data_IF_062567034714
#
_entry.id   IF_062567034714
#
_cell.length_a   1.000
_cell.length_b   1.000
_cell.length_c   1.000
_cell.angle_alpha   90.00
_cell.angle_beta   90.00
_cell.angle_gamma   90.00
#
_symmetry.space_group_name_H-M   'P 1'
#
loop_
_entity.id
_entity.type
_entity.pdbx_description
1 polymer ?
#
# COMPACT_ATOMS: atom_id res chain seq x y z
N UNK A 1 -7.39 5.25 0.16
CA UNK A 1 -6.96 4.06 0.06
C UNK A 1 -6.94 3.64 -1.54
N UNK A 2 -5.83 2.65 -1.85
CA UNK A 2 -6.31 1.51 -3.04
C UNK A 2 -6.02 0.36 -2.22
N UNK A 3 -6.85 -0.66 -2.52
CA UNK A 3 -6.58 -1.95 -2.03
C UNK A 3 -6.72 -2.87 -3.87
N UNK A 4 -5.87 -3.73 -3.87
CA UNK A 4 -5.47 -4.56 -4.79
C UNK A 4 -5.52 -6.13 -4.51
N UNK A 5 -6.27 -6.84 -5.37
CA UNK A 5 -6.18 -8.72 -4.84
C UNK A 5 -7.27 -9.26 -3.81
N UNK A 6 -8.31 -8.14 -3.42
CA UNK A 6 -9.31 -8.61 -2.27
C UNK A 6 -10.17 -9.06 -2.85
N UNK A 7 -10.69 -10.59 -2.38
CA UNK A 7 -12.13 -10.91 -3.35
C UNK A 7 -13.07 -10.02 -3.00
N UNK A 8 -13.93 -9.60 -3.79
CA UNK A 8 -15.19 -9.01 -3.66
C UNK A 8 -16.64 -9.89 -3.40
N UNK A 9 -17.54 -9.49 -2.98
CA UNK A 9 -18.86 -10.31 -3.06
C UNK A 9 -18.81 -10.76 -1.35
N UNK A 10 -18.24 -11.12 -0.77
CA UNK A 10 -18.19 -11.55 0.63
C UNK A 10 -18.93 -10.79 1.46
N UNK A 11 -19.99 -11.16 2.56
CA UNK A 11 -20.23 -10.16 3.44
C UNK A 11 -19.75 -10.50 4.82
N UNK A 12 -20.33 -9.00 5.99
CA UNK A 12 -19.62 -9.68 7.38
C UNK A 12 -18.33 -9.53 7.05
N UNK A 13 -17.43 -8.57 6.37
CA UNK A 13 -16.25 -8.54 6.06
C UNK A 13 -15.28 -7.16 6.16
N UNK A 14 -14.71 -7.48 6.82
CA UNK A 14 -13.66 -5.63 6.84
C UNK A 14 -12.17 -6.56 6.06
N UNK A 15 -11.46 -5.02 5.67
CA UNK A 15 -10.43 -5.07 4.87
C UNK A 15 -8.99 -4.93 5.75
N UNK A 16 -7.96 -6.04 5.95
CA UNK A 16 -7.07 -5.21 6.71
C UNK A 16 -6.02 -5.05 6.31
N UNK A 17 -4.87 -4.18 6.29
CA UNK A 17 -3.37 -3.70 5.74
C UNK A 17 -2.61 -4.06 6.93
N UNK A 18 -1.51 -4.31 6.58
CA UNK A 18 0.03 -3.87 7.46
C UNK A 18 0.56 -2.75 7.01
N UNK A 19 0.76 -1.77 7.72
CA UNK A 19 1.86 -1.21 7.47
C UNK A 19 3.14 -0.77 8.71
N UNK A 20 4.37 -0.70 8.20
CA UNK A 20 5.73 -0.19 8.82
C UNK A 20 5.97 1.12 9.53
N UNK A 21 4.46 2.27 9.55
CA UNK A 21 4.76 3.33 9.35
C UNK A 21 3.92 3.96 10.64
N UNK A 22 4.49 5.04 11.41
CA UNK A 22 3.86 5.25 12.58
C UNK A 22 2.68 6.39 12.72
N UNK A 23 1.41 5.74 12.01
CA UNK A 23 -0.04 6.62 12.32
C UNK A 23 -1.01 6.16 13.08
N UNK A 24 -2.04 6.82 13.45
CA UNK A 24 -2.63 6.87 13.80
C UNK A 24 -3.97 5.77 13.17
N UNK A 25 -4.64 4.40 13.21
CA UNK A 25 -5.02 4.10 12.07
C UNK A 25 -5.77 2.95 13.53
N UNK A 26 -7.10 2.83 12.82
CA UNK A 26 -8.15 1.59 13.93
C UNK A 26 -7.61 0.21 13.28
N UNK A 27 -7.02 -0.41 14.63
CA UNK A 27 -6.73 -1.79 14.46
C UNK A 27 -7.58 -2.55 13.99
N UNK A 28 -7.15 -3.71 13.97
CA UNK A 28 -7.54 -5.59 14.21
C UNK A 28 -7.35 -6.19 14.47
N UNK A 29 -7.56 -6.43 16.07
CA UNK A 29 -7.17 -7.39 16.38
C UNK A 29 -7.89 -8.98 16.79
N UNK A 30 -7.08 -9.99 16.29
CA UNK A 30 -8.03 -11.47 16.46
C UNK A 30 -7.09 -11.92 17.53
N UNK A 31 -8.46 -12.29 18.38
CA UNK A 31 -7.90 -12.75 19.97
C UNK A 31 -8.26 -13.83 20.02
N UNK A 32 -7.53 -15.00 20.51
CA UNK A 32 -7.78 -16.26 20.04
C UNK A 32 -8.31 -16.91 20.84
N UNK A 33 -9.98 -16.50 21.67
CA UNK A 33 -10.69 -17.07 22.33
C UNK A 33 -11.84 -16.16 22.30
N UNK A 34 -11.93 -15.29 21.24
CA UNK A 34 -13.46 -14.87 21.11
C UNK A 34 -13.52 -14.33 20.16
N UNK A 35 -14.32 -13.95 18.68
CA UNK A 35 -14.30 -13.11 18.30
C UNK A 35 -13.74 -11.80 17.65
N UNK A 36 -12.40 -11.96 16.64
CA UNK A 36 -11.89 -10.78 16.10
C UNK A 36 -12.87 -9.88 16.19
N UNK A 37 -12.74 -8.40 16.86
CA UNK A 37 -13.09 -7.33 17.21
C UNK A 37 -12.11 -6.32 16.69
N UNK A 38 -12.34 -5.22 15.74
CA UNK A 38 -11.71 -3.86 15.40
C UNK A 38 -11.48 -3.40 16.62
N UNK A 39 -10.61 -2.89 16.92
CA UNK A 39 -10.06 -2.15 18.39
C UNK A 39 -9.44 -0.68 17.67
N UNK A 40 -10.26 0.94 18.46
CA UNK A 40 -8.94 1.83 18.19
C UNK A 40 -8.18 1.91 18.96
N UNK A 41 -6.87 1.75 19.14
CA UNK A 41 -5.66 1.93 19.73
C UNK A 41 -4.99 3.05 19.09
N UNK A 42 -5.31 4.36 20.40
CA UNK A 42 -4.75 5.35 19.97
C UNK A 42 -3.48 5.29 21.04
N UNK A 43 -2.60 3.95 20.93
CA UNK A 43 -1.23 4.06 21.44
C UNK A 43 -0.29 3.97 20.41
N UNK A 44 0.93 4.35 20.57
CA UNK A 44 2.65 4.52 19.45
C UNK A 44 2.56 3.19 19.90
N UNK A 45 3.20 2.32 18.57
CA UNK A 45 3.72 1.13 18.27
C UNK A 45 5.06 0.92 19.90
N UNK A 46 5.00 0.36 20.20
CA UNK A 46 5.87 -0.25 21.50
C UNK A 46 6.36 -1.49 20.09
N UNK A 47 7.60 -1.92 20.05
CA UNK A 47 8.25 -2.62 19.43
C UNK A 47 8.03 -3.64 18.35
N UNK A 48 7.64 -2.50 17.32
CA UNK A 48 8.07 -3.22 16.29
C UNK A 48 7.26 -4.64 15.36
N UNK A 49 6.22 -4.69 16.06
CA UNK A 49 5.02 -5.66 15.83
C UNK A 49 4.42 -5.52 14.39
N UNK A 50 3.72 -6.54 13.54
CA UNK A 50 3.33 -5.95 12.49
C UNK A 50 1.63 -6.07 12.87
N UNK A 51 1.20 -4.98 12.62
CA UNK A 51 -0.12 -3.96 13.46
C UNK A 51 -0.92 -4.58 12.38
N UNK A 52 -2.31 -5.10 12.36
CA UNK A 52 -3.41 -5.17 11.17
C UNK A 52 -3.95 -3.83 11.50
N UNK A 53 -4.48 -2.95 10.81
CA UNK A 53 -5.24 -1.96 10.24
C UNK A 53 -5.95 -2.02 9.68
N UNK A 54 -7.41 -1.58 9.70
CA UNK A 54 -8.57 -1.35 9.04
C UNK A 54 -7.90 -0.68 7.36
N UNK A 55 -8.25 -1.38 6.44
CA UNK A 55 -7.79 -0.75 5.16
C UNK A 55 -8.39 -0.39 4.26
N UNK A 56 -9.95 -0.17 4.70
CA UNK A 56 -11.32 0.45 4.32
C UNK A 56 -11.94 0.08 3.50
N UNK A 57 -12.06 -1.47 3.11
CA UNK A 57 -13.23 -2.16 2.75
C UNK A 57 -13.99 -2.59 3.72
N UNK A 58 -15.25 -2.57 3.20
CA UNK A 58 -16.96 -2.87 4.40
C UNK A 58 -17.12 -3.50 3.53
N UNK A 59 -17.77 -4.60 4.06
CA UNK A 59 -19.20 -5.29 3.45
C UNK A 59 -20.02 -6.43 4.53
N UNK A 60 -21.51 -5.56 5.06
CA UNK A 60 -22.39 -6.10 5.61
C UNK A 60 -23.36 -6.47 4.82
N UNK A 61 -24.14 -7.84 5.75
CA UNK A 61 -24.97 -7.78 5.40
C UNK A 61 -26.35 -7.65 5.80
N UNK A 62 -26.10 -6.86 6.62
CA UNK A 62 -27.48 -5.74 7.67
C UNK A 62 -27.32 -4.64 7.77
N UNK A 63 -27.65 -3.75 6.60
CA UNK A 63 -27.46 -2.07 6.77
C UNK A 63 -28.44 -1.78 7.92
N UNK A 64 -29.32 -2.50 8.26
CA UNK A 64 -30.18 -1.95 9.41
C UNK A 64 -29.43 -2.33 10.51
N UNK A 65 -28.98 -3.26 10.96
CA UNK A 65 -28.01 -3.68 12.09
C UNK A 65 -27.11 -2.76 12.35
N UNK A 66 -26.21 -2.56 10.96
CA UNK A 66 -25.00 -1.59 11.05
C UNK A 66 -25.57 0.07 11.15
N UNK A 67 -26.37 0.63 10.79
CA UNK A 67 -27.19 2.20 11.32
C UNK A 67 -27.67 1.58 12.78
N UNK A 68 -28.05 1.01 13.35
CA UNK A 68 -28.86 0.52 14.40
C UNK A 68 -27.12 0.82 15.90
N UNK A 69 -26.14 0.02 15.01
CA UNK A 69 -24.90 0.11 16.03
C UNK A 69 -24.26 1.05 15.89
N UNK A 70 -24.30 1.89 14.95
CA UNK A 70 -23.34 3.26 14.53
C UNK A 70 -24.25 4.33 15.71
N UNK A 71 -25.75 4.63 15.47
CA UNK A 71 -26.58 5.18 16.13
C UNK A 71 -26.35 5.32 17.37
N UNK A 72 -26.56 4.09 18.30
CA UNK A 72 -26.53 3.95 19.59
C UNK A 72 -24.56 4.57 20.02
N UNK A 73 -23.57 3.96 19.38
CA UNK A 73 -22.38 4.38 19.47
C UNK A 73 -22.48 5.95 19.39
N UNK A 74 -23.37 6.55 19.12
CA UNK A 74 -23.52 8.11 19.05
C UNK A 74 -22.58 8.60 17.82
N UNK A 75 -22.37 7.98 16.76
CA UNK A 75 -21.68 8.02 15.82
C UNK A 75 -19.94 8.11 16.01
N UNK A 76 -19.65 7.05 16.84
CA UNK A 76 -18.79 6.83 16.68
C UNK A 76 -18.23 5.32 15.95
N UNK A 77 -17.50 5.92 14.62
CA UNK A 77 -17.55 4.70 13.90
C UNK A 77 -17.07 2.79 14.53
N UNK A 78 -15.91 3.11 15.31
CA UNK A 78 -15.38 2.00 15.21
C UNK A 78 -16.30 1.33 16.31
N UNK A 79 -16.39 2.18 17.80
CA UNK A 79 -17.80 1.84 18.69
C UNK A 79 -18.99 1.03 18.09
N UNK A 80 -19.39 1.76 16.62
CA UNK A 80 -20.27 0.88 15.97
C UNK A 80 -20.39 -0.17 15.56
N UNK A 81 -19.10 0.01 14.83
CA UNK A 81 -18.37 -1.78 13.66
C UNK A 81 -18.33 -2.60 14.54
N UNK A 82 -17.81 -2.22 15.88
CA UNK A 82 -17.78 -3.42 17.32
C UNK A 82 -18.99 -3.48 17.61
N UNK A 83 -20.36 -3.11 17.95
CA UNK A 83 -21.18 -3.38 17.84
C UNK A 83 -22.20 -3.83 17.48
N UNK A 84 -21.88 -3.72 15.93
CA UNK A 84 -22.41 -5.17 14.98
C UNK A 84 -21.61 -6.17 14.79
N UNK A 85 -20.20 -6.38 15.33
CA UNK A 85 -19.50 -7.37 15.30
C UNK A 85 -20.14 -8.36 16.12
N UNK A 86 -20.82 -7.82 17.57
CA UNK A 86 -21.07 -8.71 18.36
C UNK A 86 -22.41 -9.19 17.97
N UNK A 87 -23.40 -8.26 17.15
CA UNK A 87 -24.20 -9.21 16.47
C UNK A 87 -24.59 -10.32 15.81
N UNK A 88 -22.94 -9.77 14.53
CA UNK A 88 -22.76 -10.67 13.16
C UNK A 88 -21.26 -10.27 13.07
N UNK A 89 -20.84 -11.78 13.28
CA UNK A 89 -19.31 -11.89 13.22
C UNK A 89 -18.77 -11.31 11.96
N UNK A 90 -18.00 -10.23 11.86
CA UNK A 90 -17.07 -9.62 11.57
C UNK A 90 -15.67 -10.62 11.00
N UNK A 91 -15.29 -10.67 9.96
CA UNK A 91 -14.27 -11.45 9.18
C UNK A 91 -13.54 -10.50 8.64
N UNK A 92 -12.07 -10.74 9.01
CA UNK A 92 -10.89 -9.70 7.95
C UNK A 92 -10.29 -10.41 7.13
N UNK A 93 -10.48 -9.93 6.05
CA UNK A 93 -9.63 -10.25 4.19
C UNK A 93 -8.07 -9.66 4.64
N UNK A 94 -7.25 -9.83 4.57
CA UNK A 94 -5.76 -9.64 4.25
C UNK A 94 -5.05 -9.92 2.97
N UNK A 95 -5.98 -10.53 2.16
CA UNK A 95 -5.84 -11.13 1.48
C UNK A 95 -5.22 -9.78 0.49
N UNK A 96 -4.14 -9.45 -0.54
CA UNK A 96 -3.40 -8.58 -1.54
C UNK A 96 -2.65 -7.40 -1.37
N UNK A 97 -3.07 -6.05 -1.76
CA UNK A 97 -1.89 -4.73 -1.33
C UNK A 97 -2.62 -3.53 -1.08
N UNK A 98 -2.62 -3.18 0.13
CA UNK A 98 -3.28 -2.01 0.45
C UNK A 98 -2.44 -0.74 0.43
N UNK A 99 -2.69 0.31 -0.58
CA UNK A 99 -2.14 1.20 -0.62
C UNK A 99 -3.28 2.83 0.25
N UNK A 100 -1.92 3.51 0.75
CA UNK A 100 -2.65 4.30 2.08
C UNK A 100 -2.37 5.88 1.59
N UNK A 101 -3.53 6.52 1.39
CA UNK A 101 -3.19 8.24 1.02
C UNK A 101 -3.75 9.28 1.78
N UNK A 102 -4.21 8.81 2.81
CA UNK A 102 -4.36 9.11 3.97
C UNK A 102 -3.16 10.82 4.56
N UNK A 103 -2.13 10.13 4.34
CA UNK A 103 -1.32 10.95 4.79
C UNK A 103 0.21 10.93 3.92
N UNK A 104 0.71 12.04 3.69
CA UNK A 104 2.04 12.54 2.85
C UNK A 104 2.98 11.21 2.36
N UNK A 105 3.29 10.75 3.73
CA UNK A 105 4.53 9.84 3.49
C UNK A 105 3.75 8.65 2.83
N UNK A 106 2.85 8.11 2.93
CA UNK A 106 1.98 7.08 2.55
C UNK A 106 1.97 7.21 1.15
N UNK A 107 0.83 8.42 1.23
CA UNK A 107 1.02 9.02 -0.55
C UNK A 107 2.03 8.40 -1.45
N UNK A 108 3.32 8.97 -0.92
CA UNK A 108 4.46 9.00 -1.79
C UNK A 108 4.83 7.35 -1.51
N UNK A 109 4.89 6.64 -0.88
CA UNK A 109 4.97 5.48 -0.88
C UNK A 109 4.28 4.90 -2.18
N UNK A 110 3.29 5.03 -2.08
CA UNK A 110 2.21 4.38 -2.90
C UNK A 110 2.32 4.81 -4.37
N UNK A 111 2.29 6.25 -4.43
CA UNK A 111 3.22 6.69 -5.81
C UNK A 111 4.31 5.78 -5.98
N UNK A 112 5.56 5.50 -5.23
CA UNK A 112 6.58 4.32 -5.97
C UNK A 112 6.26 2.95 -6.22
N UNK A 113 5.24 2.62 -5.80
CA UNK A 113 4.03 1.38 -5.95
C UNK A 113 3.70 1.32 -7.39
N UNK A 114 2.52 2.22 -7.67
CA UNK A 114 1.93 2.64 -8.58
C UNK A 114 2.75 3.41 -10.16
N UNK A 115 3.77 2.90 -10.55
CA UNK A 115 4.50 3.66 -11.24
C UNK A 115 3.62 4.21 -12.49
N UNK A 116 3.57 5.71 -12.90
CA UNK A 116 3.14 5.75 -13.96
C UNK A 116 3.95 5.70 -14.77
N UNK A 117 4.16 4.90 -15.22
CA UNK A 117 4.88 4.36 -16.76
C UNK A 117 4.03 4.49 -17.79
N UNK A 118 4.75 5.30 -19.08
CA UNK A 118 3.95 5.21 -20.36
C UNK A 118 4.61 3.92 -20.97
N UNK A 119 2.78 3.90 -21.52
CA UNK A 119 3.05 2.23 -21.93
C UNK A 119 4.03 1.45 -22.49
N UNK A 120 5.13 2.19 -23.00
CA UNK A 120 6.13 1.75 -24.07
C UNK A 120 7.89 1.81 -23.05
N UNK A 121 7.50 1.95 -21.78
CA UNK A 121 8.79 2.54 -20.78
C UNK A 121 8.11 0.92 -19.66
N UNK A 122 9.30 0.26 -19.12
CA UNK A 122 9.18 -0.31 -17.97
C UNK A 122 10.05 0.28 -16.52
N UNK A 123 10.02 0.24 -15.55
CA UNK A 123 10.35 1.08 -14.73
C UNK A 123 10.18 0.16 -13.31
N UNK A 124 11.10 -0.09 -12.61
CA UNK A 124 11.01 -1.02 -11.62
C UNK A 124 11.76 -0.20 -10.23
N UNK A 125 10.93 -0.23 -9.25
CA UNK A 125 11.69 0.69 -8.52
C UNK A 125 12.25 -0.38 -7.50
N UNK A 126 13.09 -0.13 -6.50
CA UNK A 126 13.25 -0.63 -4.93
C UNK A 126 14.33 0.32 -4.24
N UNK A 127 13.84 -0.19 -2.99
CA UNK A 127 14.85 0.72 -2.44
C UNK A 127 16.50 1.30 -2.51
N UNK A 128 17.02 0.73 -3.39
CA UNK A 128 18.47 1.43 -3.58
C UNK A 128 18.64 1.29 -4.99
N UNK A 129 17.57 0.72 -5.64
CA UNK A 129 17.93 0.54 -7.40
C UNK A 129 16.85 1.12 -8.48
N UNK A 130 16.79 2.01 -9.61
CA UNK A 130 15.82 2.62 -10.23
C UNK A 130 16.37 2.00 -11.20
N UNK A 131 15.58 0.82 -11.88
CA UNK A 131 15.93 0.15 -13.21
C UNK A 131 14.66 0.61 -14.27
N UNK A 132 15.20 1.03 -15.23
CA UNK A 132 14.26 1.66 -16.32
C UNK A 132 14.72 1.29 -17.52
N UNK A 133 13.37 0.45 -18.47
CA UNK A 133 13.94 -0.67 -19.77
C UNK A 133 12.54 -0.07 -20.84
N UNK A 134 13.07 -0.28 -22.08
CA UNK A 134 12.01 0.29 -23.22
C UNK A 134 12.87 -0.67 -24.82
N UNK A 135 11.78 -1.12 -25.23
CA UNK A 135 11.68 -1.08 -26.92
C UNK A 135 12.36 0.04 -27.58
N UNK A 136 12.45 1.41 -27.18
CA UNK A 136 12.98 2.42 -27.57
C UNK A 136 14.57 2.24 -27.39
N UNK A 137 15.28 1.27 -28.20
CA UNK A 137 16.35 0.81 -28.10
C UNK A 137 17.76 2.06 -27.60
N UNK A 138 17.60 3.15 -29.05
CA UNK A 138 18.43 4.07 -29.21
C UNK A 138 18.29 5.26 -28.23
N UNK A 139 16.93 5.37 -27.55
CA UNK A 139 16.96 6.77 -26.56
C UNK A 139 17.36 5.80 -25.09
N UNK A 140 16.66 4.45 -24.94
CA UNK A 140 17.71 4.03 -23.67
C UNK A 140 18.83 4.14 -23.51
N UNK A 141 19.59 4.08 -24.49
CA UNK A 141 21.46 3.95 -25.14
C UNK A 141 21.37 5.37 -24.94
N UNK A 142 21.15 6.06 -25.50
CA UNK A 142 21.45 7.63 -25.29
C UNK A 142 21.17 8.10 -23.79
N UNK A 143 20.05 7.86 -22.87
CA UNK A 143 20.13 8.12 -21.77
C UNK A 143 21.22 7.60 -20.78
N UNK A 144 21.18 6.17 -20.72
CA UNK A 144 22.65 5.22 -20.59
C UNK A 144 24.15 6.16 -20.54
N UNK A 145 24.10 6.58 -22.07
CA UNK A 145 25.51 6.85 -22.39
C UNK A 145 25.66 8.66 -21.76
N UNK A 146 24.53 9.35 -21.46
CA UNK A 146 24.51 10.74 -21.05
C UNK A 146 25.02 10.62 -19.58
N UNK A 147 24.39 9.57 -18.60
CA UNK A 147 25.06 9.15 -17.26
C UNK A 147 27.06 8.68 -17.30
N UNK A 148 27.02 7.91 -18.10
CA UNK A 148 28.01 7.45 -18.42
C UNK A 148 29.53 8.73 -18.72
N UNK A 149 29.01 9.46 -19.40
CA UNK A 149 29.76 10.68 -20.04
C UNK A 149 29.65 11.79 -19.25
N UNK A 150 28.83 11.79 -18.06
CA UNK A 150 28.30 12.99 -17.43
C UNK A 150 29.54 13.50 -16.74
N UNK A 151 30.51 14.99 -16.55
CA UNK A 151 31.39 15.28 -15.65
C UNK A 151 31.40 14.93 -14.96
N UNK A 152 32.42 14.93 -13.77
CA UNK A 152 32.74 14.39 -12.66
C UNK A 152 32.04 15.18 -11.83
N UNK A 153 32.22 16.51 -11.89
CA UNK A 153 32.22 17.92 -11.28
C UNK A 153 30.30 17.83 -10.87
N UNK A 154 29.94 16.99 -12.26
CA UNK A 154 27.81 16.93 -12.04
C UNK A 154 27.55 15.75 -11.56
N UNK A 155 28.42 14.56 -11.65
CA UNK A 155 28.00 13.35 -11.00
C UNK A 155 27.93 13.64 -9.31
N UNK A 156 27.69 14.73 -8.75
CA UNK A 156 27.75 14.80 -7.46
C UNK A 156 25.70 14.71 -7.38
N UNK A 157 25.31 15.12 -8.24
CA UNK A 157 24.06 15.71 -8.21
C UNK A 157 23.33 15.27 -9.04
N UNK A 158 23.53 13.76 -9.20
CA UNK A 158 22.99 13.28 -10.45
C UNK A 158 23.18 11.73 -9.71
N UNK A 159 21.70 10.56 -10.05
CA UNK A 159 21.82 8.80 -9.84
C UNK A 159 23.38 8.52 -10.70
N UNK A 160 23.51 7.67 -9.64
CA UNK A 160 25.01 7.04 -9.83
C UNK A 160 24.73 5.66 -11.16
N UNK A 161 24.71 5.39 -12.10
CA UNK A 161 24.74 4.45 -13.21
C UNK A 161 25.36 3.61 -12.39
N UNK A 162 24.48 2.21 -12.45
CA UNK A 162 24.68 0.89 -11.94
C UNK A 162 25.39 0.06 -12.53
N UNK A 163 24.44 -0.05 -14.08
CA UNK A 163 24.57 -1.39 -14.97
C UNK A 163 23.63 -0.66 -16.64
N UNK A 164 24.41 -1.40 -17.60
CA UNK A 164 23.30 -1.30 -18.50
C UNK A 164 23.10 -2.53 -19.32
N UNK A 165 22.39 -2.56 -19.78
CA UNK A 165 21.29 -3.92 -20.59
C UNK A 165 21.60 -3.76 -21.98
N UNK A 166 21.18 -5.09 -22.74
CA UNK A 166 20.53 -4.66 -23.67
C UNK A 166 20.77 -6.43 -24.13
N UNK A 167 19.34 -6.70 -24.45
CA UNK A 167 18.91 -7.83 -24.91
C UNK A 167 18.60 -8.38 -26.61
N UNK A 168 18.60 -6.79 -27.70
CA UNK A 168 18.44 -7.25 -28.57
C UNK A 168 16.79 -6.71 -29.08
N UNK A 169 15.88 -6.70 -28.39
CA UNK A 169 14.31 -6.37 -28.50
C UNK A 169 14.33 -4.94 -27.67
N UNK A 170 14.99 -4.90 -26.21
CA UNK A 170 14.92 -3.77 -25.16
C UNK A 170 16.23 -3.47 -25.08
N UNK A 171 16.43 -2.37 -24.29
CA UNK A 171 17.21 -1.57 -23.84
C UNK A 171 17.36 -1.10 -22.71
N UNK A 172 18.04 -1.05 -21.06
CA UNK A 172 17.74 -0.17 -20.02
C UNK A 172 19.34 -0.06 -19.61
N UNK A 173 18.78 0.67 -18.51
CA UNK A 173 20.09 1.06 -17.42
C UNK A 173 19.00 0.85 -16.00
N UNK A 174 20.40 0.49 -14.71
CA UNK A 174 20.32 0.61 -13.73
C UNK A 174 20.81 2.12 -13.11
N UNK A 175 20.09 3.19 -12.02
CA UNK A 175 20.83 3.76 -11.77
C UNK A 175 20.24 3.79 -9.53
#
# INVERSE_FOLDING_TARGET
TLIEGITFGETDVVSIGSSDDYYLWAEWHEEQKKNGMPALIDDFPDDGALRSHLSGYFSFSSSQLLVRSITRARGDFIGGLMAYGAGRRLRSLSTGAWMDFGHLQTYYQSRTRMTTQRSFNDLRITRRVVAKSSRDTRKMAAEAAWYERLPRRLRAFTPHLLDVSADGERTGYKV
#
